data_IF_248309944700
#
_entry.id   IF_248309944700
#
_cell.length_a   1.000
_cell.length_b   1.000
_cell.length_c   1.000
_cell.angle_alpha   90.00
_cell.angle_beta   90.00
_cell.angle_gamma   90.00
#
_symmetry.space_group_name_H-M   'P 1'
#
loop_
_entity.id
_entity.type
_entity.pdbx_description
1 polymer ?
#
# COMPACT_ATOMS: atom_id res chain seq x y z
N UNK A 1 12.90 -1.52 -25.15
CA UNK A 1 13.25 -0.50 -23.88
C UNK A 1 12.17 -0.50 -22.21
N UNK A 2 13.23 -0.17 -21.93
CA UNK A 2 12.64 0.38 -20.11
C UNK A 2 12.16 1.45 -20.00
N UNK A 3 12.24 2.60 -20.58
CA UNK A 3 11.24 3.91 -20.38
C UNK A 3 10.14 4.20 -21.31
N UNK A 4 9.14 4.66 -20.34
CA UNK A 4 7.71 4.72 -21.22
C UNK A 4 7.53 6.02 -21.53
N UNK A 5 6.97 6.79 -22.78
CA UNK A 5 6.83 8.03 -23.37
C UNK A 5 5.28 8.26 -22.33
N UNK A 6 5.49 9.69 -22.20
CA UNK A 6 4.65 10.35 -21.04
C UNK A 6 3.00 10.02 -21.21
N UNK A 7 2.51 9.50 -22.22
CA UNK A 7 1.40 9.23 -22.61
C UNK A 7 1.37 7.77 -22.61
N UNK A 8 2.36 6.90 -22.97
CA UNK A 8 1.96 5.53 -22.36
C UNK A 8 1.92 5.45 -20.96
N UNK A 9 2.61 6.03 -20.37
CA UNK A 9 2.64 6.10 -18.96
C UNK A 9 1.34 6.45 -18.05
N UNK A 10 0.87 7.58 -18.56
CA UNK A 10 -0.67 7.85 -18.39
C UNK A 10 -1.96 6.38 -18.27
N UNK A 11 -1.79 6.23 -20.15
CA UNK A 11 -1.91 5.09 -19.89
C UNK A 11 -2.19 3.63 -18.72
N UNK A 12 -0.86 3.57 -18.51
CA UNK A 12 -0.26 2.09 -17.91
C UNK A 12 -1.11 3.02 -16.42
N UNK A 13 -1.06 4.38 -16.14
CA UNK A 13 -1.63 4.31 -14.56
C UNK A 13 -3.47 4.78 -14.52
N UNK A 14 -3.46 4.81 -15.68
CA UNK A 14 -4.87 4.60 -15.98
C UNK A 14 -5.72 2.91 -15.52
N UNK A 15 -5.02 2.20 -16.67
CA UNK A 15 -5.16 0.58 -16.57
C UNK A 15 -4.98 0.12 -15.18
N UNK A 16 -4.18 0.63 -14.45
CA UNK A 16 -4.04 0.13 -12.75
C UNK A 16 -4.83 0.40 -12.22
N UNK A 17 -5.20 2.02 -11.98
CA UNK A 17 -6.30 2.21 -11.89
C UNK A 17 -8.06 1.72 -11.76
N UNK A 18 -8.21 0.95 -13.20
CA UNK A 18 -9.08 0.45 -13.77
C UNK A 18 -9.00 -0.92 -13.34
N UNK A 19 -7.85 -1.73 -13.15
CA UNK A 19 -8.13 -3.13 -12.62
C UNK A 19 -8.30 -3.02 -10.87
N UNK A 20 -7.89 -2.13 -10.15
CA UNK A 20 -8.23 -1.99 -8.73
C UNK A 20 -9.98 -1.86 -9.02
N UNK A 21 -10.64 -1.17 -9.37
CA UNK A 21 -11.36 -1.31 -9.20
C UNK A 21 -12.55 -2.53 -9.71
N UNK A 22 -12.19 -3.43 -10.94
CA UNK A 22 -12.59 -4.89 -10.82
C UNK A 22 -12.35 -5.83 -10.03
N UNK A 23 -11.09 -5.72 -9.17
CA UNK A 23 -10.52 -6.90 -8.89
C UNK A 23 -11.20 -7.55 -7.63
N UNK A 24 -11.82 -8.39 -7.02
CA UNK A 24 -12.98 -9.08 -6.28
C UNK A 24 -12.79 -8.64 -4.61
N UNK A 25 -13.84 -8.69 -3.58
CA UNK A 25 -13.30 -8.08 -2.62
C UNK A 25 -12.29 -8.95 -1.66
N UNK A 26 -12.21 -10.74 -1.78
CA UNK A 26 -11.02 -11.22 -1.52
C UNK A 26 -9.90 -10.72 -2.00
N UNK A 27 -9.46 -10.37 -3.13
CA UNK A 27 -8.10 -9.99 -3.59
C UNK A 27 -7.68 -8.86 -2.83
N UNK A 28 -8.55 -7.90 -2.99
CA UNK A 28 -8.08 -6.41 -2.61
C UNK A 28 -8.08 -6.62 -1.31
N UNK A 29 -9.11 -7.00 -0.02
CA UNK A 29 -8.47 -7.44 1.06
C UNK A 29 -7.30 -8.14 1.61
N UNK A 30 -6.67 -9.18 0.85
CA UNK A 30 -5.78 -9.66 1.13
C UNK A 30 -4.57 -8.91 0.29
N UNK A 31 -4.57 -7.96 -0.76
CA UNK A 31 -3.46 -7.09 -0.93
C UNK A 31 -3.40 -6.35 0.06
N UNK A 32 -4.23 -5.48 0.62
CA UNK A 32 -4.31 -4.19 1.34
C UNK A 32 -4.11 -4.80 2.72
N UNK A 33 -4.23 -5.87 3.53
CA UNK A 33 -3.64 -6.84 4.06
C UNK A 33 -1.98 -6.78 4.46
N UNK A 34 -1.81 -7.29 2.85
CA UNK A 34 -0.22 -7.70 3.37
C UNK A 34 0.24 -5.94 3.08
N UNK A 35 0.33 -4.99 2.32
CA UNK A 35 0.23 -3.54 2.06
C UNK A 35 0.68 -2.84 3.76
N UNK A 36 -0.21 -3.40 4.43
CA UNK A 36 -0.79 -2.74 5.85
C UNK A 36 0.56 -3.14 7.19
N UNK A 37 0.48 -4.51 6.68
CA UNK A 37 1.56 -5.21 7.17
C UNK A 37 2.87 -5.10 7.09
N UNK A 38 3.20 -4.80 5.75
CA UNK A 38 4.69 -4.89 5.33
C UNK A 38 5.09 -3.74 5.66
N UNK A 39 4.16 -2.73 5.57
CA UNK A 39 4.54 -1.26 5.73
C UNK A 39 4.88 -1.12 7.23
N UNK A 40 3.45 -1.62 7.98
CA UNK A 40 4.04 -1.66 9.54
C UNK A 40 5.06 -2.22 9.84
N UNK A 41 6.48 -3.34 9.34
CA UNK A 41 7.30 -4.12 9.90
C UNK A 41 8.45 -3.18 9.38
N UNK A 42 8.11 -2.56 8.02
CA UNK A 42 8.99 -1.32 7.77
C UNK A 42 9.08 -0.12 8.66
N UNK A 43 8.07 0.09 9.21
CA UNK A 43 7.89 0.80 10.36
C UNK A 43 8.83 0.84 11.70
N UNK A 44 8.42 -0.68 11.74
CA UNK A 44 9.32 -1.10 12.96
C UNK A 44 10.50 -1.31 12.49
N UNK A 45 11.63 -1.55 11.85
CA UNK A 45 12.61 -1.63 11.25
C UNK A 45 13.38 -0.51 11.62
N UNK A 46 12.78 0.54 10.70
CA UNK A 46 13.41 1.83 10.51
C UNK A 46 13.25 2.86 12.38
N UNK A 47 12.19 2.63 13.29
CA UNK A 47 12.13 2.64 14.75
C UNK A 47 13.41 1.97 14.92
N UNK A 48 13.27 0.78 15.17
CA UNK A 48 14.52 -0.23 15.70
C UNK A 48 15.88 0.23 15.51
N UNK A 49 15.79 0.72 14.23
CA UNK A 49 17.28 1.11 14.01
C UNK A 49 17.69 2.44 14.06
N UNK A 50 16.61 3.62 13.83
CA UNK A 50 16.83 4.94 15.15
C UNK A 50 17.35 4.47 16.35
N UNK A 51 16.37 3.91 16.84
CA UNK A 51 16.83 3.77 18.63
C UNK A 51 18.26 3.20 18.78
N UNK A 52 18.57 2.10 18.02
CA UNK A 52 19.92 1.48 18.17
C UNK A 52 21.15 2.51 17.66
N UNK A 53 20.86 3.16 16.61
CA UNK A 53 21.74 3.88 16.30
C UNK A 53 22.03 5.24 16.47
N UNK A 54 20.78 5.94 17.41
CA UNK A 54 20.29 7.29 17.80
C UNK A 54 20.11 8.35 16.69
N UNK A 55 20.37 7.87 15.60
CA UNK A 55 20.03 8.82 14.67
C UNK A 55 18.68 8.41 13.65
N UNK A 56 17.89 9.53 13.84
CA UNK A 56 16.99 9.55 12.34
C UNK A 56 17.15 9.47 11.42
N UNK A 57 17.80 10.25 10.98
CA UNK A 57 18.30 9.98 9.71
C UNK A 57 18.58 8.59 8.23
N UNK A 58 19.14 7.43 9.78
CA UNK A 58 19.26 6.44 9.26
C UNK A 58 18.26 5.78 9.40
N UNK A 59 17.33 5.86 9.84
CA UNK A 59 15.86 5.11 10.09
C UNK A 59 15.28 6.16 9.07
N UNK A 60 14.89 6.82 8.41
CA UNK A 60 14.44 7.67 7.18
C UNK A 60 15.09 7.24 5.92
N UNK A 61 16.13 6.97 6.29
CA UNK A 61 16.23 6.35 4.55
C UNK A 61 16.19 4.96 4.38
N UNK A 62 16.29 4.12 5.52
CA UNK A 62 15.73 2.68 5.43
C UNK A 62 14.28 2.47 5.52
N UNK A 63 13.37 3.16 6.17
CA UNK A 63 11.80 3.02 6.16
C UNK A 63 11.42 2.97 4.69
N UNK A 64 12.16 3.58 3.55
CA UNK A 64 11.42 3.02 2.19
C UNK A 64 11.43 2.11 1.47
N UNK A 65 12.12 0.97 2.22
CA UNK A 65 12.29 -0.40 2.11
C UNK A 65 10.79 -1.31 2.14
N UNK A 66 9.88 -0.35 2.81
CA UNK A 66 8.46 -1.16 3.03
C UNK A 66 7.99 -1.01 1.40
N UNK A 67 7.75 0.23 1.26
CA UNK A 67 7.51 1.01 -0.32
C UNK A 67 7.82 0.10 -1.24
N UNK A 68 8.76 0.15 -1.40
CA UNK A 68 10.04 -0.92 -2.69
C UNK A 68 8.72 -1.85 -2.50
N UNK A 69 8.96 -2.58 -1.54
CA UNK A 69 8.19 -4.43 -1.28
C UNK A 69 7.31 -4.49 -1.61
N UNK A 70 6.34 -3.66 -1.56
CA UNK A 70 4.67 -3.56 -1.08
C UNK A 70 4.49 -3.59 -3.36
N UNK A 71 5.32 -2.09 -4.06
CA UNK A 71 4.73 -2.01 -4.99
C UNK A 71 5.39 -3.44 -5.81
N UNK A 72 6.94 -3.91 -5.81
CA UNK A 72 7.13 -5.26 -6.53
C UNK A 72 5.98 -5.95 -6.15
N UNK A 73 5.62 -6.46 -5.32
CA UNK A 73 4.78 -7.84 -4.85
C UNK A 73 3.02 -7.28 -5.47
N UNK A 74 3.13 -5.55 -6.21
CA UNK A 74 1.86 -5.48 -6.43
C UNK A 74 0.57 -5.30 -5.28
N UNK A 75 1.15 -5.17 -4.03
CA UNK A 75 -0.14 -5.12 -2.88
C UNK A 75 -0.96 -3.19 -3.06
N UNK A 76 -1.79 -3.32 -2.45
CA UNK A 76 -2.59 -2.09 -2.71
C UNK A 76 -2.77 -1.44 -1.21
N UNK A 77 -1.77 0.33 -1.13
CA UNK A 77 -2.18 1.12 -0.52
C UNK A 77 -2.96 1.46 -0.62
N UNK A 78 -3.44 2.62 0.56
CA UNK A 78 -4.12 3.14 0.38
C UNK A 78 -4.13 4.65 -0.46
N UNK A 79 -3.28 5.37 0.12
CA UNK A 79 -2.53 6.51 -0.61
C UNK A 79 -2.04 6.11 -1.94
N UNK A 80 -1.46 5.14 -2.30
CA UNK A 80 -1.55 4.49 -4.13
C UNK A 80 -3.06 4.67 -4.57
N UNK A 81 -4.15 4.10 -3.77
CA UNK A 81 -5.30 4.09 -4.68
C UNK A 81 -6.32 5.06 -4.97
N UNK A 82 -5.69 6.01 -3.60
CA UNK A 82 -6.52 7.61 -3.79
C UNK A 82 -6.08 8.07 -4.98
N UNK A 83 -4.97 7.89 -6.01
CA UNK A 83 -4.49 8.65 -6.95
C UNK A 83 -4.98 7.25 -8.18
N UNK A 84 -4.65 6.30 -8.57
CA UNK A 84 -5.05 5.58 -9.25
C UNK A 84 -6.21 5.48 -9.88
N UNK A 85 -7.32 4.93 -8.53
CA UNK A 85 -8.78 4.85 -8.97
C UNK A 85 -9.42 6.32 -9.77
N UNK A 86 -9.23 7.15 -9.10
CA UNK A 86 -9.92 8.47 -9.84
C UNK A 86 -9.62 8.54 -10.93
N UNK A 87 -8.19 8.25 -11.20
CA UNK A 87 -7.74 8.38 -12.87
C UNK A 87 -8.67 7.43 -13.57
N UNK A 88 -8.54 6.25 -13.25
CA UNK A 88 -9.96 5.50 -14.25
C UNK A 88 -11.16 5.86 -14.31
N UNK A 89 -11.78 6.80 -13.23
CA UNK A 89 -13.00 7.66 -13.46
C UNK A 89 -13.09 8.37 -14.30
N UNK A 90 -12.19 9.83 -13.83
CA UNK A 90 -12.08 10.88 -15.08
C UNK A 90 -11.54 10.29 -16.39
N UNK A 91 -11.05 9.10 -16.99
CA UNK A 91 -11.12 8.35 -17.90
C UNK A 91 -12.07 8.22 -18.70
N UNK A 92 -13.49 7.73 -17.96
CA UNK A 92 -14.75 7.82 -18.31
C UNK A 92 -14.37 6.01 -18.74
N UNK A 93 -13.30 5.22 -18.16
CA UNK A 93 -13.49 3.86 -18.14
C UNK A 93 -14.33 2.96 -18.09
N UNK A 94 -14.67 2.15 -19.16
CA UNK A 94 -16.33 1.22 -18.69
C UNK A 94 -16.28 0.22 -17.68
N UNK A 95 -17.53 0.57 -17.16
CA UNK A 95 -17.96 0.35 -15.97
C UNK A 95 -17.38 0.93 -14.85
N UNK A 96 -16.14 1.64 -14.70
CA UNK A 96 -15.81 2.08 -13.27
C UNK A 96 -17.15 3.44 -13.35
N UNK A 97 -17.21 3.27 -11.72
CA UNK A 97 -18.38 3.99 -10.92
C UNK A 97 -17.67 4.67 -9.43
N UNK A 98 -18.42 5.47 -9.45
CA UNK A 98 -18.26 6.21 -8.31
C UNK A 98 -18.51 5.15 -7.06
N UNK A 99 -19.46 4.68 -7.03
CA UNK A 99 -19.61 3.73 -6.10
C UNK A 99 -18.46 2.49 -5.88
N UNK A 100 -17.66 2.00 -7.46
CA UNK A 100 -16.64 1.34 -7.12
C UNK A 100 -15.49 1.69 -6.65
N UNK A 101 -15.05 2.71 -6.93
CA UNK A 101 -14.14 4.11 -6.04
C UNK A 101 -14.48 3.81 -4.56
N UNK A 102 -15.78 4.25 -4.00
CA UNK A 102 -15.69 4.60 -2.57
C UNK A 102 -15.36 2.70 -2.44
N UNK A 103 -16.15 1.60 -3.04
CA UNK A 103 -16.15 0.37 -2.31
C UNK A 103 -14.62 -0.01 -2.18
N UNK A 104 -13.65 0.65 -2.90
CA UNK A 104 -11.96 0.32 -3.47
C UNK A 104 -11.30 0.91 -2.20
N UNK A 105 -11.54 2.26 -2.50
CA UNK A 105 -11.23 2.90 -1.30
C UNK A 105 -11.17 1.85 0.10
N UNK A 106 -12.45 2.30 0.48
CA UNK A 106 -12.99 1.22 2.03
C UNK A 106 -12.71 0.16 2.28
N UNK A 107 -12.88 -1.06 1.41
CA UNK A 107 -11.80 -2.64 1.05
C UNK A 107 -10.50 -2.12 1.51
N UNK A 108 -9.81 -1.12 1.01
CA UNK A 108 -7.85 -1.01 1.10
C UNK A 108 -8.02 -0.31 2.28
N UNK A 109 -8.46 0.68 2.60
CA UNK A 109 -8.45 1.00 4.35
C UNK A 109 -8.80 0.04 5.52
N UNK A 110 -9.72 -0.85 5.07
CA UNK A 110 -9.97 -1.86 5.84
C UNK A 110 -8.99 -2.70 6.45
N UNK A 111 -8.20 -3.22 5.20
CA UNK A 111 -7.19 -4.15 4.80
C UNK A 111 -5.69 -3.65 5.34
N UNK A 112 -5.33 -2.66 4.69
CA UNK A 112 -4.38 -1.59 5.41
C UNK A 112 -4.39 -1.43 6.68
N UNK A 113 -5.43 -1.22 7.29
CA UNK A 113 -5.86 -1.02 9.33
C UNK A 113 -5.26 -2.50 9.81
N UNK A 114 -5.90 -3.58 9.01
CA UNK A 114 -5.97 -4.50 9.88
C UNK A 114 -4.56 -5.01 9.44
N UNK A 115 -3.96 -5.59 8.63
CA UNK A 115 -2.31 -5.45 8.30
C UNK A 115 -1.63 -4.69 9.36
N UNK A 116 -1.65 -3.53 9.74
CA UNK A 116 -0.96 -2.59 10.00
C UNK A 116 -0.86 -2.75 11.64
N UNK A 117 -2.40 -3.27 12.03
CA UNK A 117 -2.52 -3.65 13.57
C UNK A 117 -2.27 -4.76 13.87
N UNK A 118 -2.23 -5.46 13.09
CA UNK A 118 -1.66 -7.09 12.91
C UNK A 118 -0.30 -6.96 13.82
N UNK A 119 0.39 -6.72 12.62
CA UNK A 119 1.87 -6.47 13.42
C UNK A 119 2.23 -5.21 14.22
N UNK A 120 1.27 -4.59 14.74
CA UNK A 120 1.36 -3.50 15.92
C UNK A 120 1.48 -4.73 17.06
N UNK A 121 0.29 -5.46 17.15
CA UNK A 121 -0.10 -6.24 18.17
C UNK A 121 0.89 -6.59 18.27
N UNK A 122 1.20 -7.83 17.48
CA UNK A 122 2.62 -8.94 17.60
C UNK A 122 3.77 -7.99 18.20
N UNK A 123 4.37 -6.41 17.40
CA UNK A 123 5.46 -6.23 18.04
C UNK A 123 5.23 -5.63 19.58
N UNK A 124 3.81 -5.45 20.66
CA UNK A 124 3.76 -4.81 21.29
C UNK A 124 3.78 -5.86 22.09
N UNK A 125 3.37 -6.94 21.77
CA UNK A 125 3.48 -8.44 22.78
C UNK A 125 5.42 -8.81 22.98
N UNK A 126 5.79 -8.69 21.80
CA UNK A 126 7.24 -8.92 21.94
C UNK A 126 7.84 -8.09 22.68
N UNK A 127 7.54 -6.45 22.49
CA UNK A 127 8.49 -5.63 23.35
C UNK A 127 7.67 -5.70 24.68
N UNK A 128 6.84 -6.02 25.06
CA UNK A 128 6.38 -5.94 26.72
C UNK A 128 6.72 -7.64 27.49
N UNK A 129 6.64 -9.17 26.38
CA UNK A 129 7.06 -10.40 27.37
C UNK A 129 8.81 -10.44 27.40
N UNK A 130 9.38 -9.46 26.34
CA UNK A 130 10.88 -9.66 25.95
C UNK A 130 11.38 -10.84 25.19
N UNK A 131 10.57 -11.17 24.39
CA UNK A 131 10.65 -12.28 23.47
C UNK A 131 12.36 -11.43 22.37
#
# INVERSE_FOLDING_TARGET
MSYLVPAEFVTKMVDAGESKVFMSTRDTLIRSFMAGAILALAAVFAIAITVQTGNPLIGAILFPVGFVMLYLMGFDLLTGVFMLVPLALLDKRPGVTMGGLLRNWGLVFVGNFAGALTVALMMAFVYTYGF
#
